data_IF_627838585368
#
_entry.id   IF_627838585368
#
_cell.length_a   1.000
_cell.length_b   1.000
_cell.length_c   1.000
_cell.angle_alpha   90.00
_cell.angle_beta   90.00
_cell.angle_gamma   90.00
#
_symmetry.space_group_name_H-M   'P 1'
#
loop_
_entity.id
_entity.type
_entity.pdbx_description
1 polymer ?
#
# COMPACT_ATOMS: atom_id res chain seq x y z
N UNK A 1 31.19 1.17 -39.54
CA UNK A 1 30.64 0.60 -38.44
C UNK A 1 29.70 0.39 -38.54
N UNK A 2 28.87 -0.71 -39.01
CA UNK A 2 27.56 -0.91 -39.49
C UNK A 2 26.46 -1.55 -37.70
N UNK A 3 26.28 -0.80 -36.95
CA UNK A 3 25.21 -1.44 -36.01
C UNK A 3 24.67 -1.93 -36.28
N UNK A 4 24.64 -3.36 -36.16
CA UNK A 4 23.83 -4.63 -36.84
C UNK A 4 22.42 -3.84 -35.56
N UNK A 5 21.55 -3.37 -36.75
CA UNK A 5 19.93 -3.00 -35.68
C UNK A 5 18.92 -4.60 -36.16
N UNK A 6 19.57 -5.65 -35.32
CA UNK A 6 18.32 -6.63 -36.12
C UNK A 6 18.56 -7.22 -34.43
N UNK A 7 16.91 -7.00 -33.65
CA UNK A 7 16.79 -7.87 -32.52
C UNK A 7 15.23 -7.26 -31.86
N UNK A 8 14.68 -5.97 -32.59
CA UNK A 8 13.45 -5.17 -32.00
C UNK A 8 12.14 -5.99 -32.00
N UNK A 9 12.34 -6.85 -33.35
CA UNK A 9 10.94 -7.47 -33.18
C UNK A 9 10.04 -9.09 -32.51
N UNK A 10 11.25 -9.62 -31.72
CA UNK A 10 10.63 -10.84 -31.39
C UNK A 10 10.65 -10.95 -29.75
N UNK A 11 10.69 -9.62 -29.01
CA UNK A 11 10.38 -9.08 -27.65
C UNK A 11 9.13 -8.82 -27.15
N UNK A 12 7.98 -8.43 -28.52
CA UNK A 12 7.04 -8.25 -27.84
C UNK A 12 5.78 -9.22 -27.68
N UNK A 13 6.22 -10.23 -27.53
CA UNK A 13 5.28 -11.31 -27.36
C UNK A 13 5.99 -12.88 -26.21
N UNK A 14 6.63 -11.90 -25.45
CA UNK A 14 7.36 -12.65 -24.06
C UNK A 14 6.43 -12.93 -23.53
N UNK A 15 5.91 -14.68 -23.50
CA UNK A 15 4.95 -15.09 -22.58
C UNK A 15 4.74 -14.79 -20.88
N UNK A 16 4.19 -14.77 -20.36
CA UNK A 16 4.25 -14.47 -18.44
C UNK A 16 5.13 -15.39 -18.18
N UNK A 17 6.10 -15.22 -17.26
CA UNK A 17 6.60 -16.39 -16.34
C UNK A 17 5.79 -17.06 -15.88
N UNK A 18 5.89 -18.31 -15.77
CA UNK A 18 4.89 -19.08 -14.87
C UNK A 18 5.07 -18.37 -13.39
N UNK A 19 5.96 -17.81 -13.04
CA UNK A 19 6.05 -17.57 -11.19
C UNK A 19 5.58 -16.31 -10.92
N UNK A 20 4.86 -15.88 -11.98
CA UNK A 20 3.91 -14.55 -12.08
C UNK A 20 2.42 -15.05 -11.86
N UNK A 21 2.33 -16.17 -12.22
CA UNK A 21 0.46 -16.86 -12.44
C UNK A 21 0.43 -16.55 -11.22
N UNK A 22 -1.13 -16.24 -10.50
CA UNK A 22 -1.78 -15.99 -9.00
C UNK A 22 -2.08 -17.50 -9.04
N UNK A 23 -1.77 -17.80 -7.82
CA UNK A 23 -1.36 -19.75 -7.04
C UNK A 23 -3.14 -19.98 -7.02
N UNK A 24 -3.14 -21.28 -7.03
CA UNK A 24 -4.14 -21.76 -7.25
C UNK A 24 -5.60 -21.87 -6.36
N UNK A 25 -4.80 -21.70 -5.01
CA UNK A 25 -5.70 -21.24 -3.54
C UNK A 25 -6.27 -20.06 -3.35
N UNK A 26 -7.00 -19.69 -3.42
CA UNK A 26 -8.33 -18.82 -3.10
C UNK A 26 -7.67 -17.53 -1.80
N UNK A 27 -7.06 -18.10 -0.66
CA UNK A 27 -6.50 -17.43 0.12
C UNK A 27 -5.39 -16.54 -0.61
N UNK A 28 -4.38 -17.20 -1.17
CA UNK A 28 -3.22 -16.86 -1.66
C UNK A 28 -3.32 -15.91 -2.94
N UNK A 29 -4.43 -16.19 -3.31
CA UNK A 29 -4.90 -15.02 -4.49
C UNK A 29 -5.42 -13.88 -3.84
N UNK A 30 -6.01 -13.96 -3.26
CA UNK A 30 -6.47 -12.21 -2.69
C UNK A 30 -5.25 -11.73 -1.90
N UNK A 31 -4.48 -12.72 -0.98
CA UNK A 31 -3.21 -11.71 -0.34
C UNK A 31 -2.05 -11.36 -1.96
N UNK A 32 -2.22 -12.32 -2.41
CA UNK A 32 -1.20 -11.52 -3.69
C UNK A 32 -1.77 -10.60 -4.22
N UNK A 33 -2.98 -10.40 -4.84
CA UNK A 33 -3.81 -9.21 -5.01
C UNK A 33 -3.80 -7.96 -4.53
N UNK A 34 -3.84 -8.22 -2.80
CA UNK A 34 -3.57 -7.11 -1.76
C UNK A 34 -2.03 -6.73 -2.22
N UNK A 35 -0.89 -7.94 -1.93
CA UNK A 35 0.31 -7.18 -2.22
C UNK A 35 0.36 -6.67 -3.92
N UNK A 36 0.30 -6.77 -4.66
CA UNK A 36 0.31 -6.10 -6.08
C UNK A 36 -0.74 -4.98 -6.09
N UNK A 37 -1.34 -4.71 -5.33
CA UNK A 37 -2.58 -3.30 -5.40
C UNK A 37 -1.35 -2.39 -4.57
N UNK A 38 -0.62 -3.11 -3.27
CA UNK A 38 0.01 -2.10 -2.50
C UNK A 38 1.60 -1.58 -3.06
N UNK A 39 2.03 -2.68 -3.93
CA UNK A 39 3.65 -2.78 -4.93
C UNK A 39 2.94 -1.58 -5.51
N UNK A 40 2.26 -2.11 -6.36
CA UNK A 40 1.96 -1.32 -7.94
C UNK A 40 0.83 -0.73 -8.14
N UNK A 41 -0.07 -0.68 -7.57
CA UNK A 41 -1.51 -0.29 -7.27
C UNK A 41 -2.67 -0.61 -8.65
N UNK A 42 -2.11 -2.17 -8.81
CA UNK A 42 -2.47 -2.98 -9.84
C UNK A 42 -3.19 -3.86 -9.22
N UNK A 43 -4.34 -4.49 -9.72
CA UNK A 43 -4.88 -5.74 -9.17
C UNK A 43 -4.20 -6.91 -9.76
N UNK A 44 -3.49 -6.91 -11.30
CA UNK A 44 -2.94 -7.46 -11.95
C UNK A 44 -1.45 -7.14 -12.24
N UNK A 45 -0.11 -7.78 -12.50
CA UNK A 45 1.57 -7.85 -12.68
C UNK A 45 0.74 -7.65 -14.45
N UNK A 46 0.00 -7.95 -15.26
CA UNK A 46 0.39 -8.08 -16.48
C UNK A 46 0.77 -7.23 -17.29
N UNK A 47 0.21 -6.21 -16.29
CA UNK A 47 0.69 -4.04 -17.00
C UNK A 47 1.84 -4.09 -16.63
N UNK A 48 2.35 -4.48 -15.40
CA UNK A 48 3.89 -4.37 -14.62
C UNK A 48 4.78 -5.02 -15.79
N UNK A 49 4.53 -7.11 -16.54
CA UNK A 49 5.32 -7.18 -16.95
C UNK A 49 5.52 -6.36 -18.60
N UNK A 50 4.58 -6.01 -18.94
CA UNK A 50 4.46 -5.35 -20.25
C UNK A 50 5.57 -3.86 -20.08
N UNK A 51 5.03 -3.29 -19.19
CA UNK A 51 6.09 -2.53 -18.52
C UNK A 51 7.74 -2.77 -18.62
N UNK A 52 7.97 -3.84 -18.27
CA UNK A 52 9.80 -4.61 -18.49
C UNK A 52 10.19 -4.51 -20.25
N UNK A 53 9.38 -4.70 -20.82
CA UNK A 53 9.40 -4.98 -22.60
C UNK A 53 9.92 -3.69 -23.24
N UNK A 54 9.67 -2.62 -22.78
CA UNK A 54 10.46 -1.12 -23.02
C UNK A 54 10.84 -0.09 -22.62
N UNK A 55 12.00 -0.12 -22.57
CA UNK A 55 12.43 0.71 -21.50
C UNK A 55 11.93 2.12 -21.22
N UNK A 56 11.12 2.87 -22.30
CA UNK A 56 10.73 3.96 -22.08
C UNK A 56 9.40 3.58 -21.33
N UNK A 57 8.70 2.71 -21.35
CA UNK A 57 7.49 1.71 -20.47
C UNK A 57 8.24 2.20 -19.12
N UNK A 58 9.55 1.65 -19.16
CA UNK A 58 10.16 1.10 -17.49
C UNK A 58 10.13 2.72 -17.08
N UNK A 59 10.99 3.31 -17.83
CA UNK A 59 11.57 4.58 -17.00
C UNK A 59 9.94 5.43 -16.48
N UNK A 60 8.94 5.26 -17.34
CA UNK A 60 7.88 6.14 -16.75
C UNK A 60 6.89 5.59 -15.75
N UNK A 61 6.65 3.85 -15.92
CA UNK A 61 6.67 2.88 -14.40
C UNK A 61 7.45 3.61 -13.39
N UNK A 62 8.25 3.15 -13.34
CA UNK A 62 9.58 3.73 -12.65
C UNK A 62 9.61 5.19 -11.90
N UNK A 63 9.36 6.34 -12.38
CA UNK A 63 9.27 7.40 -12.11
C UNK A 63 7.74 7.52 -11.80
N UNK A 64 6.47 6.98 -11.69
CA UNK A 64 5.10 7.00 -10.98
C UNK A 64 5.55 5.88 -9.40
N UNK A 65 6.30 5.17 -9.84
CA UNK A 65 6.33 4.20 -8.19
C UNK A 65 7.30 5.02 -7.56
N UNK A 66 8.42 5.78 -8.18
CA UNK A 66 9.35 6.46 -7.19
C UNK A 66 8.35 7.64 -6.32
N UNK A 67 7.62 8.58 -7.43
CA UNK A 67 7.16 9.63 -6.99
C UNK A 67 5.79 9.37 -6.16
N UNK A 68 5.00 7.87 -6.02
CA UNK A 68 4.21 7.19 -4.74
C UNK A 68 4.97 6.90 -3.65
N UNK A 69 5.77 6.69 -3.60
CA UNK A 69 7.18 6.14 -2.44
C UNK A 69 7.31 7.80 -1.94
N UNK A 70 7.72 8.51 -2.73
CA UNK A 70 8.30 9.77 -2.22
C UNK A 70 6.86 10.69 -1.14
N UNK A 71 5.60 10.38 -1.87
CA UNK A 71 4.72 10.99 -1.29
C UNK A 71 4.69 9.81 -0.40
N UNK A 72 4.37 9.04 0.32
CA UNK A 72 4.30 7.97 1.50
C UNK A 72 5.12 8.53 2.21
N UNK A 73 6.87 8.80 2.05
CA UNK A 73 7.58 9.29 2.54
C UNK A 73 7.58 10.59 3.31
N UNK A 74 6.92 11.40 2.95
CA UNK A 74 6.56 12.70 2.91
C UNK A 74 5.27 12.81 4.24
N UNK A 75 4.20 11.70 3.79
CA UNK A 75 3.13 11.17 4.75
C UNK A 75 3.72 11.27 6.19
N UNK A 76 4.63 9.82 5.92
CA UNK A 76 5.28 9.09 6.71
C UNK A 76 6.37 9.79 7.91
N UNK A 77 6.62 10.93 7.47
CA UNK A 77 7.59 12.21 7.88
C UNK A 77 6.24 12.74 8.86
N UNK A 78 4.87 13.46 8.20
CA UNK A 78 3.90 14.09 9.34
C UNK A 78 3.83 13.26 10.62
N UNK A 79 3.33 12.04 10.02
CA UNK A 79 2.98 10.79 11.26
C UNK A 79 3.87 11.12 12.42
N UNK A 80 5.37 10.41 11.39
CA UNK A 80 6.12 10.51 12.55
C UNK A 80 6.42 11.79 13.82
N UNK A 81 6.40 12.64 12.96
CA UNK A 81 6.04 14.18 13.74
C UNK A 81 5.25 14.44 14.80
N UNK A 82 3.98 14.23 14.11
CA UNK A 82 2.80 14.25 14.74
C UNK A 82 3.08 13.54 15.88
N UNK A 83 3.29 11.93 15.91
CA UNK A 83 3.61 10.98 16.69
C UNK A 83 3.93 11.42 17.55
N UNK A 84 5.32 12.06 17.44
CA UNK A 84 6.42 12.72 18.65
C UNK A 84 5.67 13.65 19.19
N UNK A 85 5.58 14.44 18.84
CA UNK A 85 4.60 15.55 19.43
C UNK A 85 4.21 14.76 20.56
N UNK A 86 2.80 14.37 20.40
CA UNK A 86 2.17 13.73 21.46
C UNK A 86 2.83 12.73 22.61
N UNK A 87 4.12 12.14 22.15
CA UNK A 87 5.15 11.46 23.11
C UNK A 87 5.61 12.45 23.94
N UNK A 88 6.20 13.81 23.38
CA UNK A 88 6.87 14.28 23.75
C UNK A 88 6.56 15.37 24.61
N UNK A 89 5.34 15.87 24.61
CA UNK A 89 4.19 16.98 25.25
C UNK A 89 3.14 16.73 26.01
N UNK A 90 3.32 17.06 27.32
CA UNK A 90 2.18 17.08 27.71
C UNK A 90 1.22 18.08 27.32
N UNK A 91 -0.12 17.12 27.60
CA UNK A 91 -1.56 18.12 26.93
C UNK A 91 -1.55 19.33 27.47
N UNK A 92 -1.64 20.91 26.92
CA UNK A 92 -1.98 21.88 27.27
C UNK A 92 -3.12 22.25 28.21
N UNK A 93 -3.94 21.26 27.76
CA UNK A 93 -5.53 21.40 28.10
C UNK A 93 -6.22 19.53 28.77
N UNK A 94 -5.64 19.20 29.55
CA UNK A 94 -6.26 17.59 30.15
C UNK A 94 -7.16 17.59 30.02
N UNK A 95 -7.91 18.69 30.39
CA UNK A 95 -10.07 18.27 30.90
C UNK A 95 -9.90 18.38 29.08
N UNK A 96 -9.87 18.61 28.47
CA UNK A 96 -10.53 18.52 27.09
C UNK A 96 -9.89 17.48 26.54
N UNK A 97 -8.71 17.22 26.24
CA UNK A 97 -8.11 16.02 25.17
C UNK A 97 -7.19 15.40 26.03
N UNK A 98 -7.48 14.32 26.68
CA UNK A 98 -5.94 13.64 28.29
C UNK A 98 -5.44 12.73 27.23
N UNK A 99 -4.49 12.93 25.66
CA UNK A 99 -3.99 12.08 24.96
C UNK A 99 -2.71 11.54 26.30
N UNK A 100 -2.37 11.58 27.41
CA UNK A 100 -1.07 11.13 28.11
C UNK A 100 -1.71 9.12 28.69
N UNK A 101 -2.98 9.06 28.72
CA UNK A 101 -3.40 8.11 29.00
C UNK A 101 -2.83 6.72 28.64
N UNK A 102 -2.62 5.94 29.72
CA UNK A 102 -1.64 4.74 29.36
C UNK A 102 -1.80 4.35 28.06
N UNK A 103 -2.89 3.85 27.35
CA UNK A 103 -3.73 3.64 26.16
C UNK A 103 -3.34 4.41 25.15
N UNK A 104 -3.83 5.34 24.70
CA UNK A 104 -3.20 6.82 24.42
C UNK A 104 -1.77 6.49 24.04
N UNK A 105 -0.55 6.60 25.13
CA UNK A 105 0.05 6.15 24.81
C UNK A 105 1.50 5.21 24.33
N UNK A 106 0.59 4.32 24.25
CA UNK A 106 0.95 3.06 24.08
C UNK A 106 0.70 2.86 22.32
N UNK A 107 -0.13 3.04 22.11
CA UNK A 107 -0.78 3.40 20.72
C UNK A 107 -0.10 4.73 19.89
N UNK A 108 0.23 6.11 20.66
CA UNK A 108 1.00 6.87 19.87
C UNK A 108 2.54 6.13 19.54
N UNK A 109 3.06 5.77 20.48
CA UNK A 109 4.01 5.02 20.59
C UNK A 109 4.15 3.88 19.28
N UNK A 110 3.61 3.19 18.94
CA UNK A 110 3.29 2.20 18.09
C UNK A 110 3.51 3.05 16.93
N UNK A 111 2.15 4.15 16.68
CA UNK A 111 2.54 5.07 15.56
C UNK A 111 3.72 5.38 14.85
N UNK A 112 4.55 6.16 16.31
CA UNK A 112 5.58 6.44 15.68
C UNK A 112 7.01 5.68 15.39
N UNK A 113 7.06 4.16 15.71
CA UNK A 113 7.77 3.10 15.37
C UNK A 113 7.54 3.04 14.13
N UNK A 114 5.96 2.44 13.93
CA UNK A 114 5.51 2.13 12.36
C UNK A 114 6.09 3.08 11.42
N UNK A 115 5.68 4.67 11.64
CA UNK A 115 6.05 5.92 10.69
C UNK A 115 7.68 5.65 10.61
N UNK A 116 8.55 5.67 11.61
CA UNK A 116 9.64 5.89 11.36
C UNK A 116 10.01 4.22 10.38
N UNK A 117 9.41 3.07 10.72
CA UNK A 117 9.66 1.96 9.65
C UNK A 117 9.57 2.53 8.59
N UNK A 118 8.20 2.71 8.14
CA UNK A 118 7.43 3.00 7.03
C UNK A 118 8.57 4.11 6.32
N UNK A 119 9.13 4.87 7.19
CA UNK A 119 10.42 6.09 6.56
C UNK A 119 11.37 5.50 6.14
N UNK A 120 11.97 4.42 7.09
CA UNK A 120 13.43 3.84 6.39
C UNK A 120 13.04 2.70 5.38
N UNK A 121 12.52 2.14 5.38
CA UNK A 121 11.77 1.40 4.10
C UNK A 121 11.25 1.78 2.84
N UNK A 122 11.11 2.65 3.20
CA UNK A 122 10.11 3.64 1.86
C UNK A 122 11.78 4.66 1.39
N UNK A 123 12.81 5.39 1.92
CA UNK A 123 14.19 5.47 1.32
C UNK A 123 14.75 4.23 0.81
N UNK A 124 14.79 3.19 2.00
CA UNK A 124 15.75 2.20 1.47
C UNK A 124 15.13 1.62 -0.02
N UNK A 125 13.73 1.52 -0.26
CA UNK A 125 13.25 1.13 -1.42
C UNK A 125 13.06 2.04 -2.60
N UNK A 126 13.09 3.69 -2.36
CA UNK A 126 13.76 4.11 -3.26
C UNK A 126 15.04 4.19 -3.52
N UNK A 127 15.57 4.44 -2.96
CA UNK A 127 17.43 4.08 -3.54
C UNK A 127 17.59 2.99 -4.06
N UNK A 128 16.96 1.82 -3.60
CA UNK A 128 17.65 -0.05 -4.69
C UNK A 128 16.52 0.26 -5.45
N UNK A 129 15.48 0.98 -5.84
CA UNK A 129 14.62 0.78 -7.30
C UNK A 129 15.17 2.04 -7.88
N UNK A 130 15.80 3.05 -7.44
CA UNK A 130 16.32 3.87 -8.33
C UNK A 130 17.12 3.95 -8.80
N UNK A 131 18.25 2.74 -8.66
CA UNK A 131 19.62 2.50 -8.40
C UNK A 131 19.29 1.00 -9.87
N UNK A 132 18.30 0.57 -9.75
CA UNK A 132 17.73 -0.57 -10.27
C UNK A 132 17.77 -0.50 -11.68
N UNK A 133 18.32 -1.27 -12.60
CA UNK A 133 18.20 -1.07 -14.09
C UNK A 133 16.92 -2.13 -14.37
N UNK A 134 16.54 -2.18 -15.72
CA UNK A 134 15.53 -2.70 -16.07
C UNK A 134 15.66 -4.53 -16.31
N UNK A 135 17.20 -4.40 -16.56
CA UNK A 135 17.32 -5.79 -16.99
C UNK A 135 17.52 -6.38 -15.08
N UNK A 136 17.86 -5.75 -14.26
CA UNK A 136 18.74 -6.65 -13.10
C UNK A 136 16.83 -6.52 -12.68
N UNK A 137 16.05 -5.43 -12.57
CA UNK A 137 14.98 -6.10 -12.04
C UNK A 137 14.28 -6.82 -12.21
N UNK A 138 14.28 -7.52 -13.90
CA UNK A 138 13.48 -8.54 -14.66
C UNK A 138 14.01 -9.44 -13.91
N UNK A 139 15.39 -9.87 -13.28
CA UNK A 139 16.30 -10.59 -13.74
C UNK A 139 15.87 -11.13 -11.95
N UNK A 140 15.80 -10.47 -11.13
CA UNK A 140 15.21 -10.30 -9.84
C UNK A 140 13.68 -11.09 -9.40
N UNK A 141 13.03 -10.30 -10.36
CA UNK A 141 11.17 -10.76 -10.12
C UNK A 141 11.03 -11.98 -11.40
N UNK A 142 11.99 -12.63 -12.22
CA UNK A 142 11.93 -13.57 -12.77
C UNK A 142 12.56 -14.99 -12.11
N UNK A 143 13.69 -14.93 -11.01
CA UNK A 143 14.28 -15.79 -10.54
C UNK A 143 13.48 -16.82 -10.01
N UNK A 144 13.06 -16.54 -8.82
CA UNK A 144 12.12 -17.58 -8.34
C UNK A 144 10.81 -17.20 -8.10
N UNK A 145 9.81 -18.04 -7.59
CA UNK A 145 8.33 -16.91 -6.70
C UNK A 145 8.64 -16.93 -5.33
N UNK A 146 9.69 -17.24 -4.40
CA UNK A 146 9.52 -16.79 -3.31
C UNK A 146 10.42 -15.46 -3.50
N UNK A 147 11.53 -15.29 -4.35
CA UNK A 147 11.54 -13.57 -4.49
C UNK A 147 11.11 -12.60 -4.40
N UNK A 148 10.24 -12.97 -5.98
CA UNK A 148 8.80 -12.37 -6.11
C UNK A 148 8.23 -11.79 -4.83
N UNK A 149 7.66 -13.08 -4.11
CA UNK A 149 6.92 -12.57 -2.81
C UNK A 149 7.70 -11.65 -1.61
N UNK A 150 9.08 -12.00 -1.94
CA UNK A 150 9.94 -11.22 -0.95
C UNK A 150 9.86 -9.65 -1.58
N UNK A 151 10.22 -9.72 -2.84
CA UNK A 151 10.37 -8.54 -3.35
C UNK A 151 8.99 -7.58 -3.26
N UNK A 152 8.00 -8.13 -3.85
CA UNK A 152 6.92 -7.18 -3.72
C UNK A 152 6.00 -7.15 -1.92
N UNK A 153 6.96 -8.21 -1.28
CA UNK A 153 6.77 -7.67 0.00
C UNK A 153 7.43 -6.64 0.50
N UNK A 154 8.40 -6.46 0.51
CA UNK A 154 9.71 -4.99 0.86
C UNK A 154 8.61 -3.99 0.13
N UNK A 155 8.31 -4.32 -1.03
CA UNK A 155 7.98 -2.95 -1.69
C UNK A 155 6.59 -2.15 -1.25
N UNK A 156 5.55 -3.17 -0.80
CA UNK A 156 4.78 -2.60 -0.04
C UNK A 156 4.84 -2.57 1.56
N UNK A 157 5.55 -2.46 1.94
CA UNK A 157 6.05 -2.71 3.76
C UNK A 157 5.62 -1.02 3.73
N UNK A 158 6.86 -0.28 3.27
CA UNK A 158 6.31 1.51 3.56
C UNK A 158 5.02 1.39 3.82
N UNK A 159 4.00 1.15 2.79
CA UNK A 159 2.56 1.73 2.74
C UNK A 159 1.50 0.75 3.86
N UNK A 160 2.18 -0.18 4.17
CA UNK A 160 1.59 -1.29 5.02
C UNK A 160 1.76 -0.83 7.03
N UNK A 161 3.33 -0.37 6.69
CA UNK A 161 3.59 0.04 7.91
C UNK A 161 2.76 1.46 8.06
N UNK A 162 2.88 2.55 7.20
CA UNK A 162 2.46 3.59 7.52
C UNK A 162 0.57 3.40 7.69
N UNK A 163 0.06 2.64 6.93
CA UNK A 163 -1.68 2.73 7.23
C UNK A 163 -1.57 1.87 8.70
N UNK A 164 -0.81 1.01 9.04
CA UNK A 164 -0.93 0.63 10.89
C UNK A 164 -0.21 2.01 11.79
N UNK A 165 0.31 2.79 11.44
CA UNK A 165 0.77 3.79 12.09
C UNK A 165 -0.80 5.19 11.99
N UNK A 166 -0.75 5.14 10.84
CA UNK A 166 -1.99 6.09 10.80
C UNK A 166 -3.31 5.77 11.50
N UNK A 167 -3.53 4.50 11.23
CA UNK A 167 -4.93 3.46 12.48
C UNK A 167 -4.21 3.74 13.88
N UNK A 168 -3.16 3.41 14.52
CA UNK A 168 -3.07 3.16 15.73
C UNK A 168 -2.80 4.96 16.05
N UNK A 169 -2.45 6.02 15.66
CA UNK A 169 -2.46 7.63 15.94
C UNK A 169 -4.14 8.10 16.26
N UNK A 170 -5.00 7.32 15.15
CA UNK A 170 -6.34 7.49 14.93
C UNK A 170 -6.80 6.88 16.30
N UNK A 171 -6.69 5.64 16.39
CA UNK A 171 -7.33 5.02 17.53
C UNK A 171 -6.75 5.80 18.87
N UNK A 172 -5.17 6.40 18.93
CA UNK A 172 -4.89 7.08 20.38
C UNK A 172 -5.73 7.81 19.98
N UNK A 173 -6.20 9.06 18.85
CA UNK A 173 -7.23 10.31 19.30
C UNK A 173 -8.24 10.26 19.81
N UNK A 174 -8.59 9.07 18.94
CA UNK A 174 -10.34 8.62 19.11
C UNK A 174 -10.43 8.55 21.04
N UNK A 175 -9.68 7.14 21.58
CA UNK A 175 -10.01 7.16 22.83
C UNK A 175 -9.34 8.40 23.41
N UNK A 176 -8.79 9.21 23.27
CA UNK A 176 -8.59 10.52 23.80
C UNK A 176 -9.83 11.31 23.58
N UNK A 177 -10.21 11.48 22.71
CA UNK A 177 -11.87 12.31 22.70
C UNK A 177 -12.61 11.87 23.22
N UNK A 178 -12.66 10.03 23.58
CA UNK A 178 -13.79 9.56 24.25
C UNK A 178 -13.88 9.66 25.96
N UNK A 179 -12.32 9.83 26.47
CA UNK A 179 -11.92 10.00 27.52
C UNK A 179 -12.39 11.46 28.06
N UNK A 180 -12.62 12.04 27.34
CA UNK A 180 -12.69 13.52 27.59
C UNK A 180 -14.28 14.04 28.08
N UNK A 181 -14.14 15.10 29.42
CA UNK A 181 -15.18 15.08 30.14
C UNK A 181 -16.29 15.51 29.21
N UNK A 182 -16.06 16.13 28.37
CA UNK A 182 -16.87 17.01 27.11
C UNK A 182 -17.69 16.38 26.67
N UNK A 183 -19.20 16.18 26.50
CA UNK A 183 -19.79 15.74 26.01
C UNK A 183 -20.45 15.54 24.54
N UNK A 184 -19.89 17.12 23.98
CA UNK A 184 -19.77 17.07 22.66
C UNK A 184 -18.56 16.93 22.02
N UNK A 185 -17.85 16.32 22.37
CA UNK A 185 -16.69 15.54 21.84
C UNK A 185 -16.61 14.32 22.07
N UNK A 186 -17.32 13.33 22.44
CA UNK A 186 -18.13 12.27 22.50
C UNK A 186 -19.14 11.96 21.32
N UNK A 187 -19.99 12.85 21.35
CA UNK A 187 -20.56 12.81 20.29
C UNK A 187 -19.90 13.35 18.46
N UNK A 188 -18.96 14.13 18.67
CA UNK A 188 -18.23 14.01 17.82
C UNK A 188 -17.19 12.99 17.02
N UNK A 189 -16.83 12.19 17.92
CA UNK A 189 -15.94 11.02 18.01
C UNK A 189 -16.83 9.86 17.76
N UNK A 190 -18.22 9.87 18.41
CA UNK A 190 -19.07 8.93 18.01
C UNK A 190 -19.74 8.93 16.32
N UNK A 191 -20.07 10.22 15.86
CA UNK A 191 -20.48 10.52 14.73
C UNK A 191 -19.32 10.21 13.57
N UNK A 192 -18.08 10.79 14.16
CA UNK A 192 -17.39 9.89 12.75
C UNK A 192 -16.81 8.92 12.95
N UNK A 193 -16.88 7.89 14.38
CA UNK A 193 -17.26 6.18 14.09
C UNK A 193 -18.01 5.86 13.23
N UNK A 194 -19.35 6.27 13.22
CA UNK A 194 -20.45 5.70 12.30
C UNK A 194 -20.53 6.02 11.49
N UNK A 195 -20.07 7.34 10.55
CA UNK A 195 -19.54 8.26 9.41
C UNK A 195 -18.67 6.95 8.32
N UNK A 196 -17.56 7.20 8.80
CA UNK A 196 -16.37 6.70 8.15
C UNK A 196 -16.08 5.40 8.56
N UNK A 197 -16.42 4.58 9.89
CA UNK A 197 -15.95 3.17 9.90
C UNK A 197 -16.92 2.06 9.55
N UNK A 198 -18.21 2.81 9.87
CA UNK A 198 -19.45 1.60 9.76
C UNK A 198 -20.02 1.92 7.97
N UNK A 199 -19.66 2.78 7.58
CA UNK A 199 -20.30 3.13 6.19
C UNK A 199 -19.27 3.05 4.98
N UNK A 200 -17.94 3.16 5.43
CA UNK A 200 -17.13 3.47 4.14
C UNK A 200 -16.98 1.51 3.40
N UNK A 201 -16.84 0.67 4.32
CA UNK A 201 -16.84 -0.62 3.78
C UNK A 201 -18.02 -1.16 3.69
N UNK A 202 -19.57 -0.89 3.48
CA UNK A 202 -20.48 -1.20 2.72
C UNK A 202 -20.31 -0.41 1.45
N UNK A 203 -19.84 1.11 1.69
CA UNK A 203 -19.85 1.70 0.40
C UNK A 203 -18.94 0.76 -0.92
N UNK A 204 -17.87 0.14 -0.22
CA UNK A 204 -16.63 0.01 -0.69
C UNK A 204 -17.00 -1.42 -1.65
N UNK A 205 -17.64 -2.09 -0.32
CA UNK A 205 -18.00 -3.47 -0.61
C UNK A 205 -19.52 -3.58 -2.14
N UNK A 206 -20.51 -2.68 -1.76
CA UNK A 206 -21.31 -2.42 -2.61
C UNK A 206 -20.69 -2.17 -4.15
N UNK A 207 -19.70 -1.29 -4.37
CA UNK A 207 -19.08 -0.93 -5.68
C UNK A 207 -18.39 -1.66 -6.27
N UNK A 208 -17.32 -3.06 -5.28
CA UNK A 208 -17.35 -3.89 -5.72
C UNK A 208 -17.85 -4.89 -6.32
N UNK A 209 -19.25 -4.92 -5.56
CA UNK A 209 -19.97 -5.86 -6.14
C UNK A 209 -20.99 -5.26 -7.48
N UNK A 210 -20.97 -4.41 -7.63
CA UNK A 210 -21.57 -3.51 -8.84
C UNK A 210 -20.54 -3.63 -10.05
N UNK A 211 -19.23 -3.64 -9.66
CA UNK A 211 -18.49 -3.90 -11.07
C UNK A 211 -17.89 -5.40 -11.03
N UNK A 212 -18.63 -5.96 -10.49
CA UNK A 212 -18.17 -7.77 -10.76
C UNK A 212 -18.37 -7.92 -12.40
N UNK A 213 -17.69 -8.34 -13.34
CA UNK A 213 -18.37 -8.42 -14.74
C UNK A 213 -19.56 -9.57 -14.41
N UNK A 214 -20.56 -9.33 -14.87
CA UNK A 214 -21.57 -10.84 -14.67
C UNK A 214 -21.16 -11.70 -16.36
N UNK A 215 -19.96 -12.07 -15.91
CA UNK A 215 -19.83 -13.21 -16.95
C UNK A 215 -20.57 -14.73 -16.58
N UNK A 216 -21.69 -14.26 -16.55
CA UNK A 216 -22.55 -16.26 -16.99
C UNK A 216 -24.00 -15.86 -18.01
N UNK A 217 -24.67 -15.35 -18.62
CA UNK A 217 -25.29 -16.31 -19.70
C UNK A 217 -25.00 -15.67 -21.33
N UNK A 218 -24.64 -16.61 -21.53
CA UNK A 218 -24.58 -16.87 -23.49
C UNK A 218 -24.04 -18.40 -23.26
N UNK A 219 -23.71 -19.40 -22.48
CA UNK A 219 -23.38 -20.70 -23.57
C UNK A 219 -24.79 -21.81 -22.75
N UNK A 220 -25.09 -22.47 -23.96
CA UNK A 220 -26.27 -23.39 -24.05
C UNK A 220 -27.48 -22.57 -24.37
N UNK A 221 -28.85 -23.35 -24.99
CA UNK A 221 -28.54 -23.94 -26.16
C UNK A 221 -29.65 -23.74 -27.10
N UNK A 222 -29.49 -24.29 -28.37
CA UNK A 222 -29.51 -25.07 -29.55
C UNK A 222 -30.75 -25.51 -29.66
N UNK A 223 -31.48 -25.54 -30.82
CA UNK A 223 -31.20 -26.33 -31.57
C UNK A 223 -30.66 -26.30 -32.67
#
# INVERSE_FOLDING_TARGET
MSVNTTNSSNDEHRPLPDCWKPPKNRALVVLFTILCLLSVARPTLDDHWRSKINEEEWEKHKKIVMERLNNTNITAGLVLTSSSIFLSTTPPLTSILPYTIHSCYILSLGSFAHALCSLLFGLATVNIYGAADRKRARDVLTATRFRLYCTLLLFSWPVISLAISIICLLLSLLIACYASGLWWLKILTTAEIVLFWAWLPPLFLWRAFLNAPQDTESGHQAP
#
